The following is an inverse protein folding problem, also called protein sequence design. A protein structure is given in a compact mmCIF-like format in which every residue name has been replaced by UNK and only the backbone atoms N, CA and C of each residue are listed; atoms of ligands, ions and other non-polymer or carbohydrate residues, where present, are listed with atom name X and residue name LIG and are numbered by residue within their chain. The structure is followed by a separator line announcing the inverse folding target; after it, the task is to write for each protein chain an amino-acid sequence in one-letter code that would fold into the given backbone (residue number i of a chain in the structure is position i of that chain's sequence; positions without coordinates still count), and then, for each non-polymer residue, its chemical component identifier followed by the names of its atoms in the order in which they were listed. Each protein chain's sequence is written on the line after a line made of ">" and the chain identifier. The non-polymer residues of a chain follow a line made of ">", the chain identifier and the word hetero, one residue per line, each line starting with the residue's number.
data_IF_176958399461
#
_entry.id   IF_176958399461
#
_cell.length_a   1.000
_cell.length_b   1.000
_cell.length_c   1.000
_cell.angle_alpha   90.00
_cell.angle_beta   90.00
_cell.angle_gamma   90.00
#
_symmetry.space_group_name_H-M   'P 1'
#
loop_
_entity.id
_entity.type
_entity.pdbx_description
1 polymer ?
#
# COMPACT_ATOMS: atom_id res chain seq x y z
N UNK A 1 -0.55 6.81 12.54
CA UNK A 1 -1.09 4.45 12.57
C UNK A 1 -0.19 4.44 11.52
N UNK A 2 -0.52 2.38 11.33
CA UNK A 2 -0.10 1.73 10.54
C UNK A 2 -0.83 1.30 9.73
N UNK A 3 -0.22 1.24 8.69
CA UNK A 3 -0.95 0.08 7.56
C UNK A 3 -2.60 0.96 6.61
N UNK A 4 -3.42 0.09 6.89
CA UNK A 4 -5.08 0.51 6.95
C UNK A 4 -5.45 2.07 7.89
N UNK A 5 -4.05 1.83 9.30
CA UNK A 5 -4.62 2.59 9.98
C UNK A 5 -3.78 4.01 9.81
N UNK A 6 -2.72 3.83 8.69
CA UNK A 6 -1.95 4.94 8.18
C UNK A 6 -2.36 5.22 7.27
N UNK A 7 -3.11 4.65 6.05
CA UNK A 7 -4.01 5.47 4.86
C UNK A 7 -5.47 6.36 5.64
N UNK A 8 -6.10 5.76 6.44
CA UNK A 8 -6.83 6.22 6.99
C UNK A 8 -6.69 7.82 7.77
N UNK A 9 -5.56 7.66 8.73
CA UNK A 9 -4.58 8.42 9.44
C UNK A 9 -4.16 9.79 8.63
N UNK A 10 -3.84 9.92 7.43
CA UNK A 10 -3.59 10.46 6.55
C UNK A 10 -4.96 11.03 5.80
N UNK A 11 -5.64 10.52 5.86
CA UNK A 11 -7.03 11.29 5.33
C UNK A 11 -7.78 12.33 6.48
N UNK A 12 -7.66 11.84 7.49
CA UNK A 12 -8.20 12.13 9.22
C UNK A 12 -7.04 13.58 9.18
N UNK A 13 -5.70 13.77 8.97
CA UNK A 13 -5.05 14.47 9.28
C UNK A 13 -5.36 15.60 8.21
N UNK A 14 -5.48 14.91 6.77
CA UNK A 14 -5.98 16.11 5.63
C UNK A 14 -7.04 17.05 5.95
N UNK A 15 -8.02 16.51 6.92
CA UNK A 15 -9.50 17.00 7.32
C UNK A 15 -9.42 17.49 8.51
N UNK A 16 -8.94 17.34 9.26
CA UNK A 16 -9.05 17.45 10.72
C UNK A 16 -8.39 19.08 11.65
N UNK A 17 -7.30 18.96 10.07
CA UNK A 17 -6.73 20.50 10.67
C UNK A 17 -7.12 21.24 9.81
N UNK A 18 -7.79 21.31 8.64
CA UNK A 18 -8.54 22.62 7.75
C UNK A 18 -9.44 23.30 9.12
N UNK A 19 -8.99 24.65 8.41
CA UNK A 19 -9.96 25.81 9.66
C UNK A 19 -11.38 25.72 9.35
N UNK A 20 -11.77 26.00 9.84
CA UNK A 20 -13.65 25.82 9.47
C UNK A 20 -14.20 27.06 9.57
N UNK A 21 -13.75 27.79 10.09
CA UNK A 21 -13.64 29.34 10.78
C UNK A 21 -13.72 29.78 12.05
N UNK A 22 -14.63 28.58 12.81
CA UNK A 22 -15.07 28.14 14.37
C UNK A 22 -13.80 28.58 15.26
N UNK A 23 -13.56 29.06 15.81
CA UNK A 23 -11.88 28.81 16.64
C UNK A 23 -12.25 28.02 17.75
N UNK A 24 -13.27 27.23 18.27
CA UNK A 24 -13.86 26.32 18.97
C UNK A 24 -13.90 25.05 18.45
N UNK A 25 -13.98 24.69 17.35
CA UNK A 25 -13.69 23.32 16.79
C UNK A 25 -12.79 23.37 15.43
N UNK A 26 -12.48 24.47 15.52
CA UNK A 26 -10.95 24.29 15.14
C UNK A 26 -9.72 23.73 15.97
N UNK A 27 -10.06 24.07 17.43
CA UNK A 27 -9.47 23.69 18.69
C UNK A 27 -9.85 22.40 18.78
N UNK A 28 -10.87 21.83 18.86
CA UNK A 28 -10.98 20.55 19.14
C UNK A 28 -10.91 18.68 18.69
N UNK A 29 -10.60 19.81 17.21
CA UNK A 29 -10.39 18.16 16.29
C UNK A 29 -8.47 18.57 15.60
N UNK A 30 -8.00 19.46 16.21
CA UNK A 30 -6.40 19.66 15.69
C UNK A 30 -5.99 18.82 16.49
N UNK A 31 -4.96 17.94 15.28
CA UNK A 31 -4.12 17.14 15.59
C UNK A 31 -2.69 18.47 15.78
N UNK A 32 -1.20 17.99 16.27
CA UNK A 32 -0.17 18.91 16.68
C UNK A 32 0.97 17.84 15.48
N UNK A 33 0.82 16.53 15.68
CA UNK A 33 1.87 15.94 14.97
C UNK A 33 1.51 14.74 14.13
N UNK A 34 1.78 13.66 13.14
CA UNK A 34 1.27 13.03 12.68
C UNK A 34 2.51 11.89 12.45
N UNK A 35 2.10 10.34 12.78
CA UNK A 35 2.97 9.28 12.16
C UNK A 35 2.04 7.92 11.30
N UNK A 36 2.96 7.94 10.70
CA UNK A 36 2.15 7.19 8.99
C UNK A 36 3.34 6.05 8.84
N UNK A 37 2.90 4.74 9.53
CA UNK A 37 3.62 3.88 9.33
C UNK A 37 3.53 2.87 7.51
N UNK A 38 4.08 2.70 7.08
CA UNK A 38 3.65 1.84 6.07
C UNK A 38 2.26 1.96 5.24
N UNK A 39 2.28 3.53 4.84
CA UNK A 39 1.19 3.79 4.59
C UNK A 39 0.87 3.90 2.51
N UNK A 40 -0.25 3.94 2.23
CA UNK A 40 -0.15 3.76 0.82
C UNK A 40 -1.25 4.46 0.02
N UNK A 41 -1.00 4.88 -1.10
CA UNK A 41 -2.39 5.48 -1.91
C UNK A 41 -2.53 5.31 -3.18
N UNK A 42 -3.66 5.04 -3.88
CA UNK A 42 -4.36 4.56 -5.33
C UNK A 42 -4.71 2.86 -4.69
N UNK A 43 -5.71 3.16 -3.59
CA UNK A 43 -5.84 1.73 -2.56
C UNK A 43 -6.40 0.40 -3.82
N UNK A 44 -7.25 0.61 -4.99
CA UNK A 44 -7.56 -0.16 -5.66
C UNK A 44 -6.56 -0.83 -6.84
N UNK A 45 -5.51 0.08 -7.25
CA UNK A 45 -4.15 -1.12 -7.57
C UNK A 45 -3.13 -1.28 -6.67
N UNK A 46 -2.93 -0.30 -5.69
CA UNK A 46 -2.39 -0.83 -4.74
C UNK A 46 -2.46 -2.65 -4.27
N UNK A 47 -3.82 -2.52 -3.91
CA UNK A 47 -4.45 -4.01 -3.42
C UNK A 47 -4.29 -4.81 -4.23
N UNK A 48 -4.67 -4.92 -5.30
CA UNK A 48 -4.63 -5.86 -7.13
C UNK A 48 -3.13 -6.14 -7.34
N UNK A 49 -2.09 -5.09 -6.98
CA UNK A 49 -0.63 -5.71 -6.90
C UNK A 49 0.13 -5.79 -5.43
N UNK A 50 -0.45 -5.69 -4.66
CA UNK A 50 -0.24 -6.67 -3.26
C UNK A 50 0.39 -7.37 -3.62
N UNK A 51 1.62 -8.22 -3.19
CA UNK A 51 2.12 -9.52 -2.90
C UNK A 51 1.42 -10.02 -2.04
N UNK A 52 0.77 -9.38 -0.91
CA UNK A 52 0.06 -10.63 0.47
C UNK A 52 -1.44 -10.78 -0.82
N UNK A 53 -1.94 -9.74 -0.71
CA UNK A 53 -3.53 -9.55 -0.46
C UNK A 53 -3.96 -9.63 -2.57
N UNK A 54 -3.18 -9.64 -3.64
CA UNK A 54 -2.96 -8.97 -5.09
C UNK A 54 -3.71 -10.84 -6.01
N UNK A 55 -2.53 -11.43 -5.60
CA UNK A 55 -3.30 -13.03 -5.71
C UNK A 55 -4.81 -13.50 -5.52
N UNK A 56 -5.29 -13.53 -4.11
CA UNK A 56 -6.75 -13.80 -3.69
C UNK A 56 -7.43 -12.43 -4.50
N UNK A 57 -7.64 -11.34 -4.54
CA UNK A 57 -8.02 -10.45 -5.02
C UNK A 57 -8.81 -10.77 -6.73
N UNK A 58 -7.19 -10.91 -7.53
CA UNK A 58 -7.05 -10.95 -8.60
C UNK A 58 -8.13 -12.38 -9.03
N UNK A 59 -7.77 -13.35 -8.25
CA UNK A 59 -8.86 -14.63 -8.46
C UNK A 59 -10.09 -14.66 -8.12
N UNK A 60 -10.28 -14.18 -7.38
CA UNK A 60 -12.01 -13.82 -6.76
C UNK A 60 -12.46 -12.63 -8.03
N UNK A 61 -11.93 -11.90 -8.71
CA UNK A 61 -12.42 -10.77 -9.50
C UNK A 61 -12.43 -11.30 -11.00
N UNK A 62 -11.42 -12.12 -11.45
CA UNK A 62 -11.15 -13.08 -12.65
C UNK A 62 -12.18 -14.14 -12.99
N UNK A 63 -12.65 -15.14 -11.43
CA UNK A 63 -13.21 -16.15 -11.55
C UNK A 63 -14.98 -16.19 -11.10
N UNK A 64 -14.71 -14.68 -10.69
CA UNK A 64 -16.25 -14.36 -10.18
C UNK A 64 -16.57 -13.65 -11.70
N UNK A 65 -15.85 -12.79 -12.68
CA UNK A 65 -16.26 -12.53 -13.90
C UNK A 65 -16.15 -13.32 -15.14
N UNK A 66 -15.78 -14.63 -14.91
CA UNK A 66 -15.39 -15.29 -16.17
C UNK A 66 -15.97 -16.99 -15.79
N UNK A 67 -17.14 -17.48 -15.94
CA UNK A 67 -17.36 -18.78 -15.72
C UNK A 67 -15.89 -19.69 -16.23
N UNK A 68 -15.91 -19.52 -17.42
CA UNK A 68 -15.08 -20.14 -18.41
C UNK A 68 -13.47 -20.60 -17.48
N UNK A 69 -13.12 -19.41 -17.03
CA UNK A 69 -11.81 -19.34 -16.47
C UNK A 69 -12.01 -19.93 -15.37
N UNK A 70 -12.70 -20.03 -14.58
CA UNK A 70 -13.45 -20.54 -12.75
C UNK A 70 -12.81 -21.90 -13.34
N UNK A 71 -13.91 -22.32 -14.69
CA UNK A 71 -13.69 -23.95 -15.10
C UNK A 71 -12.45 -24.43 -15.03
N UNK A 72 -11.50 -23.43 -16.28
CA UNK A 72 -10.29 -24.16 -16.82
C UNK A 72 -9.16 -24.03 -15.45
N UNK A 73 -9.40 -23.12 -14.76
CA UNK A 73 -8.52 -23.10 -13.35
C UNK A 73 -9.03 -24.10 -12.12
N UNK A 74 -9.88 -24.54 -12.39
CA UNK A 74 -10.59 -26.14 -11.46
C UNK A 74 -9.45 -27.19 -12.21
N UNK A 75 -9.72 -27.51 -13.66
CA UNK A 75 -9.40 -28.07 -14.19
C UNK A 75 -7.51 -28.22 -13.70
N UNK A 76 -6.97 -27.24 -13.46
CA UNK A 76 -5.26 -27.14 -13.39
C UNK A 76 -5.10 -27.47 -12.50
N UNK A 77 -5.89 -26.82 -11.06
CA UNK A 77 -5.69 -26.57 -9.61
C UNK A 77 -4.60 -28.02 -8.93
N UNK A 78 -5.16 -29.22 -9.50
CA UNK A 78 -4.26 -30.35 -9.15
C UNK A 78 -2.85 -30.13 -9.58
N UNK A 79 -2.56 -28.98 -10.33
CA UNK A 79 -1.43 -29.11 -11.01
C UNK A 79 -0.35 -28.03 -9.92
N UNK A 80 -0.99 -27.34 -9.15
CA UNK A 80 0.10 -26.44 -8.44
C UNK A 80 0.49 -26.73 -7.56
N UNK A 81 1.74 -26.40 -7.17
CA UNK A 81 3.17 -26.10 -6.61
C UNK A 81 3.16 -25.09 -5.52
N UNK A 82 2.13 -24.14 -5.74
CA UNK A 82 2.05 -22.52 -4.63
C UNK A 82 0.89 -22.80 -4.17
N UNK A 83 0.33 -22.34 -2.82
CA UNK A 83 -0.69 -22.09 -2.48
C UNK A 83 -1.49 -21.73 -3.62
N UNK A 84 -2.78 -21.97 -3.51
CA UNK A 84 -4.11 -21.70 -4.44
C UNK A 84 -4.43 -20.51 -5.37
N UNK A 85 -4.45 -19.08 -4.86
CA UNK A 85 -4.21 -17.78 -4.90
C UNK A 85 -3.19 -17.71 -5.74
N UNK A 86 -2.00 -17.69 -5.05
CA UNK A 86 -0.29 -17.69 -5.65
C UNK A 86 -0.62 -18.31 -7.10
N UNK A 87 -0.64 -19.71 -7.45
CA UNK A 87 -0.92 -20.44 -8.07
C UNK A 87 -1.94 -19.71 -9.47
N UNK A 88 -2.84 -19.55 -8.59
CA UNK A 88 -3.59 -19.00 -10.20
C UNK A 88 -3.02 -17.99 -10.82
N UNK A 89 -2.21 -16.71 -10.04
CA UNK A 89 -1.63 -16.15 -10.89
C UNK A 89 -0.33 -16.21 -11.18
N UNK A 90 0.45 -16.82 -10.84
CA UNK A 90 2.06 -17.10 -11.03
C UNK A 90 2.42 -18.32 -11.78
N UNK A 91 1.19 -19.47 -11.71
CA UNK A 91 1.47 -20.80 -12.46
C UNK A 91 0.29 -20.34 -13.56
N UNK A 92 -1.23 -20.61 -13.13
CA UNK A 92 -2.24 -20.58 -14.67
C UNK A 92 -2.35 -19.75 -15.31
N UNK A 93 -2.49 -18.69 -14.59
CA UNK A 93 -2.78 -17.37 -15.63
C UNK A 93 -1.24 -17.49 -16.87
N UNK A 94 -0.57 -17.00 -16.54
CA UNK A 94 0.93 -17.74 -17.37
C UNK A 94 1.12 -18.45 -18.75
N UNK A 95 0.29 -19.09 -18.22
CA UNK A 95 -0.18 -20.75 -18.96
C UNK A 95 -1.43 -20.46 -20.02
N UNK A 96 -2.17 -19.86 -19.87
CA UNK A 96 -3.20 -19.40 -20.87
C UNK A 96 -2.48 -18.81 -22.36
N UNK A 97 -3.23 -19.11 -23.22
CA UNK A 97 -3.00 -17.78 -24.67
C UNK A 97 -2.78 -16.69 -24.76
N UNK A 98 -2.37 -15.86 -25.33
CA UNK A 98 -2.21 -14.76 -25.69
C UNK A 98 -3.24 -13.72 -25.55
N UNK A 99 -4.26 -14.15 -25.79
CA UNK A 99 -5.50 -13.34 -26.53
C UNK A 99 -6.38 -13.79 -24.76
N UNK A 100 -6.04 -14.78 -24.62
CA UNK A 100 -6.81 -14.71 -22.94
C UNK A 100 -6.53 -14.00 -22.20
N UNK A 101 -4.96 -14.37 -21.94
CA UNK A 101 -3.73 -13.33 -21.23
C UNK A 101 -4.30 -11.87 -20.99
N UNK A 102 -4.55 -11.23 -22.71
CA UNK A 102 -5.28 -9.67 -22.54
C UNK A 102 -6.38 -9.46 -22.33
N UNK A 103 -7.37 -10.70 -22.05
CA UNK A 103 -8.61 -10.17 -21.59
C UNK A 103 -8.78 -10.38 -20.35
N UNK A 104 -7.70 -10.92 -19.65
CA UNK A 104 -7.63 -10.87 -18.29
C UNK A 104 -6.98 -9.52 -17.47
N UNK A 105 -5.92 -8.92 -18.62
CA UNK A 105 -5.75 -7.57 -18.21
C UNK A 105 -6.61 -6.77 -17.95
N UNK A 106 -7.17 -6.92 -19.58
CA UNK A 106 -8.27 -5.49 -20.01
C UNK A 106 -9.53 -5.49 -18.27
N UNK A 107 -9.60 -6.81 -17.91
CA UNK A 107 -10.60 -7.03 -17.14
C UNK A 107 -10.05 -6.55 -15.75
N UNK A 108 -9.10 -7.25 -14.97
CA UNK A 108 -8.33 -6.32 -14.55
C UNK A 108 -8.11 -4.64 -14.13
N UNK A 109 -8.09 -4.22 -14.92
CA UNK A 109 -7.68 -3.00 -15.13
C UNK A 109 -9.10 -2.16 -15.27
N UNK A 110 -10.10 -2.36 -15.51
CA UNK A 110 -11.39 -2.70 -15.71
C UNK A 110 -11.96 -2.08 -14.05
N UNK A 111 -11.92 -3.43 -13.71
CA UNK A 111 -12.37 -3.73 -12.45
C UNK A 111 -11.14 -2.69 -11.19
N UNK A 112 -10.00 -2.01 -11.45
CA UNK A 112 -9.12 -1.22 -10.74
C UNK A 112 -9.75 0.29 -11.29
N UNK A 113 -9.94 0.06 -12.59
CA UNK A 113 -10.86 1.59 -12.80
C UNK A 113 -11.98 2.07 -11.80
N UNK A 114 -12.45 1.08 -11.63
CA UNK A 114 -14.19 1.18 -11.31
C UNK A 114 -14.11 1.41 -9.83
N UNK A 115 -13.46 0.46 -9.05
CA UNK A 115 -12.88 0.75 -7.61
C UNK A 115 -12.12 1.56 -7.45
N UNK A 116 -11.41 1.84 -8.01
CA UNK A 116 -10.55 3.12 -7.79
C UNK A 116 -12.17 4.64 -7.82
N UNK A 117 -12.51 4.57 -8.84
CA UNK A 117 -13.38 5.96 -8.70
C UNK A 117 -14.39 5.41 -7.55
N UNK A 118 -14.91 4.38 -7.15
CA UNK A 118 -15.35 4.85 -5.62
C UNK A 118 -14.86 4.81 -4.79
N UNK A 119 -13.57 4.38 -4.36
CA UNK A 119 -12.51 5.24 -3.76
C UNK A 119 -11.68 6.12 -3.40
N UNK A 120 -12.09 7.36 -4.65
CA UNK A 120 -11.22 8.29 -4.54
C UNK A 120 -11.77 9.63 -3.67
N UNK A 121 -12.73 9.31 -3.06
CA UNK A 121 -13.05 10.64 -2.42
C UNK A 121 -12.37 9.56 -0.50
N UNK A 122 -12.22 9.23 -0.57
CA UNK A 122 -11.57 8.11 0.50
C UNK A 122 -9.40 7.85 0.17
N UNK A 123 -9.54 8.13 -0.74
CA UNK A 123 -8.02 7.95 -0.98
C UNK A 123 -7.23 8.83 -0.42
N UNK A 124 -5.83 8.95 0.34
CA UNK A 124 -4.72 9.82 0.78
C UNK A 124 -4.23 10.43 -0.35
N UNK A 125 -4.44 9.69 -2.06
CA UNK A 125 -3.07 10.22 -2.35
C UNK A 125 -4.04 11.40 -3.87
N UNK A 126 -5.49 11.65 -2.95
CA UNK A 126 -6.80 12.70 -3.44
C UNK A 126 -6.12 13.72 -2.09
N UNK A 127 -6.66 12.93 -1.21
CA UNK A 127 -7.23 14.10 -0.28
C UNK A 127 -5.07 14.50 0.81
N UNK A 128 -4.15 14.01 0.61
CA UNK A 128 -2.88 14.22 1.14
C UNK A 128 -2.71 15.25 1.28
N UNK A 129 -2.84 16.16 0.30
CA UNK A 129 -2.59 17.72 -0.19
C UNK A 129 -3.45 18.55 0.79
N UNK A 130 -4.42 18.28 1.73
CA UNK A 130 -4.55 18.57 2.55
C UNK A 130 -3.96 19.35 3.55
N UNK A 131 -3.22 18.21 4.00
CA UNK A 131 -1.67 18.59 5.40
C UNK A 131 -0.85 19.64 4.87
N UNK A 132 -0.88 20.45 5.41
CA UNK A 132 -0.30 21.59 5.39
C UNK A 132 1.33 21.18 5.15
N UNK A 133 2.51 21.68 4.61
CA UNK A 133 3.77 21.59 4.55
C UNK A 133 4.55 21.76 6.25
N UNK A 134 3.59 22.97 6.87
CA UNK A 134 4.67 23.34 8.05
C UNK A 134 3.97 21.95 9.08
N UNK A 135 3.31 20.95 8.91
CA UNK A 135 2.81 20.21 9.88
C UNK A 135 3.75 19.12 10.12
N UNK A 136 3.76 18.94 11.48
CA UNK A 136 4.57 17.89 11.32
C UNK A 136 4.38 16.63 11.65
N UNK A 137 4.83 15.81 10.04
CA UNK A 137 5.06 14.53 9.90
C UNK A 137 5.79 13.84 9.93
N UNK A 138 5.86 12.83 9.93
CA UNK A 138 6.67 11.53 9.87
C UNK A 138 6.20 10.05 9.65
N UNK A 139 6.64 9.50 8.24
CA UNK A 139 6.08 8.79 7.94
C UNK A 139 7.66 7.66 7.27
N UNK A 140 7.23 6.27 6.99
CA UNK A 140 8.03 5.35 7.08
C UNK A 140 7.78 3.92 6.23
N UNK A 141 8.39 3.85 5.37
CA UNK A 141 8.29 2.40 4.53
C UNK A 141 9.57 1.63 5.29
N UNK A 142 9.13 0.33 4.67
CA UNK A 142 10.07 -0.70 4.04
C UNK A 142 10.72 -0.85 2.61
N UNK A 143 12.13 -0.70 2.12
CA UNK A 143 11.86 -0.53 0.45
C UNK A 143 12.73 -2.00 0.31
N UNK A 144 13.16 -2.62 1.35
CA UNK A 144 14.34 -3.84 1.48
C UNK A 144 15.67 -3.14 0.85
N UNK A 145 17.07 -3.90 0.48
CA UNK A 145 17.91 -3.88 0.11
C UNK A 145 18.22 -4.58 -1.29
N UNK A 146 17.28 -4.79 -2.04
CA UNK A 146 16.91 -5.20 -3.67
C UNK A 146 17.81 -6.73 -3.54
N UNK A 147 18.55 -7.40 -2.04
CA UNK A 147 18.91 -8.99 -2.03
C UNK A 147 18.57 -9.54 -1.22
N UNK A 148 18.85 -9.94 0.37
CA UNK A 148 18.07 -10.94 0.87
C UNK A 148 16.84 -9.96 2.10
N UNK A 149 17.07 -8.67 2.10
CA UNK A 149 16.17 -7.99 2.50
C UNK A 149 14.37 -7.59 1.47
N UNK A 150 13.39 -7.81 1.67
CA UNK A 150 12.28 -7.42 0.42
C UNK A 150 11.80 -6.33 1.11
N UNK A 151 11.49 -5.32 0.06
CA UNK A 151 10.08 -4.05 0.21
C UNK A 151 8.75 -5.10 0.79
N UNK A 152 8.43 -3.76 1.12
CA UNK A 152 7.22 -4.32 1.94
C UNK A 152 6.32 -4.92 0.65
N UNK A 153 5.22 -6.32 1.60
CA UNK A 153 5.40 -7.38 0.82
C UNK A 153 3.47 -7.00 0.64
N UNK A 154 3.09 -6.02 2.00
CA UNK A 154 1.53 -5.95 1.88
C UNK A 154 1.22 -5.22 1.36
N UNK A 155 2.03 -3.43 1.29
CA UNK A 155 1.91 -2.62 0.29
C UNK A 155 2.83 -2.36 -0.23
N UNK A 156 2.80 -2.20 -1.57
CA UNK A 156 3.97 -2.03 -2.30
C UNK A 156 4.34 -0.65 -2.71
N UNK A 157 5.27 -0.56 -2.62
CA UNK A 157 6.08 1.18 -2.29
C UNK A 157 5.60 1.60 -3.78
N UNK A 158 5.45 1.11 -4.70
CA UNK A 158 5.56 1.57 -5.82
C UNK A 158 4.93 0.94 -6.53
N UNK A 159 4.21 0.61 -8.28
CA UNK A 159 3.58 0.38 -8.82
C UNK A 159 3.39 0.26 -10.59
N UNK A 160 4.45 0.04 -11.25
CA UNK A 160 5.19 0.31 -12.92
C UNK A 160 3.63 0.78 -13.61
N UNK A 161 2.58 -0.15 -13.69
CA UNK A 161 1.56 0.10 -14.37
C UNK A 161 0.43 0.86 -13.81
N UNK A 162 0.56 1.55 -12.35
CA UNK A 162 -0.13 2.30 -11.78
C UNK A 162 0.68 3.26 -10.66
N UNK A 163 1.50 4.35 -11.75
CA UNK A 163 2.12 5.72 -11.17
C UNK A 163 1.43 6.36 -9.29
N UNK A 164 0.40 6.10 -9.48
CA UNK A 164 -0.49 6.56 -8.22
C UNK A 164 -0.75 5.89 -7.40
N UNK A 165 -0.49 4.31 -7.35
CA UNK A 165 -0.38 3.46 -6.57
C UNK A 165 1.03 3.16 -5.64
N UNK A 166 0.64 2.83 -4.41
CA UNK A 166 1.78 2.64 -3.89
C UNK A 166 2.20 3.75 -2.50
N UNK A 167 3.18 3.64 -1.76
CA UNK A 167 3.90 4.34 -0.54
C UNK A 167 4.65 5.62 -1.00
N UNK A 168 5.18 5.39 -1.85
CA UNK A 168 6.34 6.38 -2.79
C UNK A 168 5.42 7.40 -3.48
N UNK A 169 4.58 7.51 -4.40
CA UNK A 169 3.55 7.78 -4.96
C UNK A 169 2.66 8.77 -3.73
N UNK A 170 2.24 8.29 -2.93
CA UNK A 170 1.58 8.75 -1.37
C UNK A 170 2.79 9.82 -0.55
N UNK A 171 3.82 9.64 -0.39
CA UNK A 171 5.02 10.60 -0.02
C UNK A 171 5.19 11.73 -1.07
N UNK A 172 5.27 11.44 -2.15
CA UNK A 172 5.12 12.94 -3.05
C UNK A 172 4.13 13.58 -2.81
N UNK A 173 3.19 13.22 -2.81
CA UNK A 173 1.87 13.71 -2.59
C UNK A 173 1.62 14.67 -1.03
N UNK A 174 2.06 13.91 -0.34
CA UNK A 174 2.27 14.45 1.39
C UNK A 174 3.63 15.16 0.91
N UNK A 175 4.27 15.53 -0.05
CA UNK A 175 5.68 16.38 -0.12
C UNK A 175 6.34 16.12 0.89
N UNK A 176 7.16 14.96 1.29
CA UNK A 176 7.70 14.56 2.50
C UNK A 176 9.71 14.50 2.12
N UNK A 177 9.98 14.51 2.73
CA UNK A 177 11.51 14.80 2.37
C UNK A 177 11.88 13.12 3.15
N UNK A 178 13.26 12.97 2.69
CA UNK A 178 13.70 11.96 2.47
C UNK A 178 14.72 12.68 4.62
N UNK A 179 14.84 11.26 5.13
CA UNK A 179 15.13 11.84 6.79
C UNK A 179 16.19 10.61 6.83
N UNK A 180 17.42 10.71 6.56
CA UNK A 180 18.49 9.96 6.67
C UNK A 180 19.58 9.56 7.84
N UNK A 181 18.47 10.64 9.04
CA UNK A 181 19.73 10.99 10.73
C UNK A 181 18.69 11.15 11.15
N UNK A 182 18.77 10.99 12.79
CA UNK A 182 18.09 11.42 13.73
C UNK A 182 17.89 13.12 13.83
N UNK A 183 17.23 13.86 13.83
CA UNK A 183 17.55 15.28 13.62
C UNK A 183 15.73 15.61 13.79
N UNK A 184 15.37 17.23 14.12
CA UNK A 184 14.23 17.72 14.25
C UNK A 184 13.62 18.16 12.95
N UNK A 185 12.94 17.28 12.43
CA UNK A 185 12.51 17.04 11.48
C UNK A 185 10.94 17.16 11.10
N UNK A 186 10.42 18.57 10.32
CA UNK A 186 9.23 18.25 10.35
C UNK A 186 8.30 17.32 9.73
N UNK A 187 8.65 17.25 8.50
CA UNK A 187 7.68 16.99 7.39
C UNK A 187 8.38 15.62 6.89
N UNK A 188 8.99 14.70 7.04
CA UNK A 188 9.90 13.32 6.74
C UNK A 188 9.13 12.41 6.33
N UNK A 189 10.15 11.70 5.50
CA UNK A 189 10.46 10.00 5.24
C UNK A 189 11.01 9.42 5.65
N UNK A 190 11.26 8.09 6.39
CA UNK A 190 12.62 7.12 6.62
C UNK A 190 12.34 5.96 5.98
N UNK A 191 13.24 5.73 5.18
CA UNK A 191 13.16 4.27 4.07
C UNK A 191 13.82 3.55 4.70
N UNK A 192 13.30 1.94 5.44
CA UNK A 192 13.86 1.06 6.05
C UNK A 192 14.79 0.06 4.88
N UNK A 193 15.92 -0.15 4.86
CA UNK A 193 16.05 -1.25 4.28
C UNK A 193 16.50 -2.94 4.49
N UNK A 194 15.91 -3.12 6.05
CA UNK A 194 15.33 -4.33 6.48
C UNK A 194 13.98 -4.30 7.19
N UNK A 195 13.79 -4.96 7.56
CA UNK A 195 12.02 -5.30 8.26
C UNK A 195 11.40 -5.45 7.17
N UNK A 196 9.93 -5.71 7.67
CA UNK A 196 8.79 -6.40 6.77
C UNK A 196 7.71 -5.13 7.51
N UNK A 197 6.60 -5.59 7.02
CA UNK A 197 5.40 -4.55 7.09
C UNK A 197 5.57 -4.17 8.59
N UNK A 198 5.28 -5.16 9.20
CA UNK A 198 4.81 -4.78 10.42
C UNK A 198 5.85 -4.56 11.61
N UNK A 199 6.75 -4.52 10.74
CA UNK A 199 8.00 -4.25 11.82
C UNK A 199 8.18 -2.87 12.74
N UNK A 200 7.25 -2.01 12.66
CA UNK A 200 6.87 -0.85 13.44
C UNK A 200 6.04 -1.27 14.57
N UNK A 201 5.61 -2.86 14.90
CA UNK A 201 4.48 -2.93 15.94
C UNK A 201 5.53 -4.36 16.67
N UNK A 202 5.92 -4.58 15.69
CA UNK A 202 6.78 -6.13 16.17
C UNK A 202 8.19 -6.65 15.18
N UNK A 203 9.45 -7.40 15.62
CA UNK A 203 10.08 -7.68 14.59
C UNK A 203 9.68 -9.07 13.82
N UNK A 204 9.77 -8.31 12.58
CA UNK A 204 9.84 -9.50 11.39
C UNK A 204 11.12 -10.92 11.62
N UNK A 205 10.49 -11.82 11.71
CA UNK A 205 11.65 -13.45 11.99
C UNK A 205 12.54 -13.26 10.84
N UNK A 206 11.70 -13.10 9.90
CA UNK A 206 13.23 -13.34 8.82
C UNK A 206 14.13 -12.12 8.23
N UNK A 207 13.14 -10.76 8.15
CA UNK A 207 14.06 -9.45 7.88
C UNK A 207 14.49 -8.72 9.23
N UNK A 208 13.93 -8.91 10.52
CA UNK A 208 14.69 -8.03 11.64
C UNK A 208 14.44 -9.02 12.98
N UNK A 209 15.05 -10.41 12.69
CA UNK A 209 15.38 -11.27 13.37
C UNK A 209 16.14 -10.63 15.00
N UNK A 210 16.44 -9.72 14.88
CA UNK A 210 16.88 -9.37 16.19
C UNK A 210 16.31 -7.90 16.76
N UNK A 211 15.46 -7.54 16.10
CA UNK A 211 14.51 -6.55 16.54
C UNK A 211 15.23 -5.19 16.51
N UNK A 212 16.32 -4.66 15.39
CA UNK A 212 17.30 -3.92 15.45
C UNK A 212 16.37 -2.40 14.81
N UNK A 213 15.43 -2.61 13.60
CA UNK A 213 14.75 -2.50 12.99
C UNK A 213 13.78 -1.24 13.59
N UNK A 214 12.42 -2.49 14.02
CA UNK A 214 11.87 -2.46 15.30
C UNK A 214 12.00 -1.41 16.35
N UNK A 215 13.13 -1.53 16.81
CA UNK A 215 13.91 -0.41 17.38
C UNK A 215 13.92 0.91 17.32
N UNK A 216 15.00 1.01 16.30
CA UNK A 216 14.81 2.01 15.48
C UNK A 216 13.53 2.75 14.57
N UNK A 217 12.62 1.94 14.43
CA UNK A 217 11.00 2.32 14.08
C UNK A 217 10.42 3.44 15.41
N UNK A 218 10.73 2.60 16.01
CA UNK A 218 9.65 2.84 17.83
C UNK A 218 10.76 4.25 18.22
N UNK A 219 11.85 4.63 18.51
CA UNK A 219 12.40 5.71 19.04
C UNK A 219 12.50 6.88 18.08
#
# INVERSE_FOLDING_TARGET
>A
GHSLGAIAGANLLAVANQKIGNAQADALFKFTTGGLAMPGGGIAPLLLNSPTFGPTIQMSVLTGSSAALKTAFTAYAPNCKTAVPTCFVNEFLPSLDATTQASVAGTLQSYSFAAQSVLDSADPINLGRGIAADFPLFATEVVGDGALSLSDRVIPNSIATAPLGGTEPLFKVLALQPLSATGAANHHATRFVAGGHSSLLAPDENFDPTGAVTTEMQT
#
